data_IF_703273336880
#
_entry.id   IF_703273336880
#
_cell.length_a   1.000
_cell.length_b   1.000
_cell.length_c   1.000
_cell.angle_alpha   90.00
_cell.angle_beta   90.00
_cell.angle_gamma   90.00
#
_symmetry.space_group_name_H-M   'P 1'
#
loop_
_entity.id
_entity.type
_entity.pdbx_description
1 polymer ?
#
# COMPACT_ATOMS: atom_id res chain seq x y z
N UNK A 1 51.73 -12.75 -48.56
CA UNK A 1 49.96 -12.39 -48.49
C UNK A 1 49.61 -13.47 -47.96
N UNK A 2 49.37 -14.75 -47.88
CA UNK A 2 48.29 -15.82 -47.05
C UNK A 2 48.94 -15.70 -45.73
N UNK A 3 50.05 -15.69 -45.63
CA UNK A 3 50.24 -16.16 -44.31
C UNK A 3 50.21 -15.17 -42.83
N UNK A 4 50.76 -13.49 -43.43
CA UNK A 4 49.92 -12.56 -42.96
C UNK A 4 48.41 -12.50 -42.34
N UNK A 5 47.53 -12.98 -43.23
CA UNK A 5 46.22 -12.78 -43.21
C UNK A 5 45.27 -13.81 -42.43
N UNK A 6 46.49 -15.18 -42.16
CA UNK A 6 46.14 -16.09 -41.24
C UNK A 6 46.39 -16.10 -40.09
N UNK A 7 47.60 -15.36 -39.61
CA UNK A 7 47.91 -14.71 -38.39
C UNK A 7 47.44 -13.69 -37.89
N UNK A 8 46.62 -12.80 -38.85
CA UNK A 8 45.93 -11.94 -38.49
C UNK A 8 44.42 -12.57 -37.93
N UNK A 9 43.65 -13.87 -38.59
CA UNK A 9 42.74 -13.95 -37.70
C UNK A 9 42.79 -15.24 -37.01
N UNK A 10 43.72 -15.74 -36.70
CA UNK A 10 44.37 -16.51 -35.26
C UNK A 10 44.12 -15.33 -34.23
N UNK A 11 44.25 -14.05 -34.60
CA UNK A 11 44.79 -13.09 -33.47
C UNK A 11 42.77 -12.43 -33.02
N UNK A 12 42.86 -11.74 -34.06
CA UNK A 12 41.32 -11.44 -34.50
C UNK A 12 40.49 -11.96 -33.74
N UNK A 13 40.17 -13.53 -33.63
CA UNK A 13 39.13 -14.83 -33.40
C UNK A 13 39.26 -14.58 -32.06
N UNK A 14 39.92 -14.90 -31.44
CA UNK A 14 40.46 -15.17 -29.92
C UNK A 14 39.65 -13.59 -29.57
N UNK A 15 40.24 -12.44 -29.91
CA UNK A 15 40.02 -11.05 -29.41
C UNK A 15 38.59 -10.68 -29.08
N UNK A 16 37.54 -11.13 -30.39
CA UNK A 16 36.15 -10.91 -30.50
C UNK A 16 35.66 -11.67 -29.84
N UNK A 17 36.23 -12.98 -29.53
CA UNK A 17 35.40 -13.52 -28.59
C UNK A 17 35.06 -13.15 -27.27
N UNK A 18 36.56 -12.35 -26.80
CA UNK A 18 36.81 -12.10 -25.40
C UNK A 18 35.96 -10.75 -25.36
N UNK A 19 35.88 -10.04 -26.16
CA UNK A 19 34.74 -8.86 -26.15
C UNK A 19 33.11 -9.15 -26.30
N UNK A 20 32.97 -10.19 -27.13
CA UNK A 20 31.81 -10.94 -27.35
C UNK A 20 31.27 -11.29 -26.09
N UNK A 21 32.28 -12.31 -25.09
CA UNK A 21 31.65 -12.43 -23.90
C UNK A 21 31.85 -11.05 -22.99
N UNK A 22 32.82 -10.31 -22.45
CA UNK A 22 32.67 -9.02 -21.76
C UNK A 22 31.18 -8.53 -22.43
N UNK A 23 30.81 -7.85 -23.31
CA UNK A 23 29.58 -7.49 -23.67
C UNK A 23 28.64 -8.61 -23.27
N UNK A 24 28.48 -9.56 -23.58
CA UNK A 24 27.62 -10.81 -22.69
C UNK A 24 27.42 -10.67 -21.19
N UNK A 25 28.06 -9.96 -20.81
CA UNK A 25 28.37 -10.24 -18.67
C UNK A 25 27.82 -9.13 -18.55
N UNK A 26 28.21 -7.73 -19.44
CA UNK A 26 27.37 -6.50 -19.35
C UNK A 26 26.40 -6.43 -19.75
N UNK A 27 25.14 -7.00 -20.19
CA UNK A 27 24.09 -6.95 -20.91
C UNK A 27 23.29 -7.90 -19.45
N UNK A 28 23.86 -8.97 -18.83
CA UNK A 28 23.41 -9.91 -17.84
C UNK A 28 23.12 -9.18 -16.02
N UNK A 29 21.29 -8.73 -16.16
CA UNK A 29 21.09 -8.42 -14.80
C UNK A 29 20.14 -8.69 -14.31
N UNK A 30 21.15 -9.53 -12.64
CA UNK A 30 20.23 -10.03 -12.16
C UNK A 30 19.57 -8.93 -11.27
N UNK A 31 17.84 -9.85 -11.17
CA UNK A 31 16.83 -8.89 -10.13
C UNK A 31 16.79 -9.59 -8.49
N UNK A 32 16.81 -8.97 -7.85
CA UNK A 32 16.68 -9.03 -6.63
C UNK A 32 15.32 -9.59 -5.72
N UNK A 33 14.94 -10.38 -5.59
CA UNK A 33 13.57 -10.98 -5.39
C UNK A 33 12.72 -9.77 -4.91
N UNK A 34 13.37 -9.01 -4.04
CA UNK A 34 12.26 -7.89 -3.36
C UNK A 34 12.12 -6.66 -4.41
N UNK A 35 12.98 -6.67 -6.02
CA UNK A 35 12.86 -5.89 -7.14
C UNK A 35 12.15 -6.45 -8.09
N UNK A 36 11.33 -5.77 -8.70
CA UNK A 36 10.77 -5.83 -10.23
C UNK A 36 12.30 -5.48 -11.11
N UNK A 37 12.55 -5.69 -12.15
CA UNK A 37 13.28 -5.09 -13.29
C UNK A 37 12.18 -5.29 -14.55
N UNK A 38 11.83 -4.41 -15.09
CA UNK A 38 10.60 -4.34 -16.00
C UNK A 38 12.02 -3.68 -17.70
N UNK A 39 11.53 -4.84 -17.99
CA UNK A 39 12.75 -4.41 -19.47
C UNK A 39 11.45 -3.97 -20.62
N UNK A 40 12.22 -2.80 -20.89
CA UNK A 40 11.37 -1.74 -22.06
C UNK A 40 11.84 -1.45 -23.18
N UNK A 41 12.12 -2.12 -24.53
CA UNK A 41 12.34 -1.29 -26.04
C UNK A 41 11.95 -2.20 -27.23
N UNK A 42 13.09 -1.98 -27.81
CA UNK A 42 12.65 -2.58 -29.36
C UNK A 42 12.55 -3.92 -29.29
N UNK A 43 11.69 -4.88 -29.67
CA UNK A 43 11.36 -5.77 -30.10
C UNK A 43 10.73 -6.70 -28.57
N UNK A 44 10.32 -6.04 -27.94
CA UNK A 44 8.98 -6.42 -26.46
C UNK A 44 7.83 -5.52 -27.28
N UNK A 45 6.86 -6.27 -27.31
CA UNK A 45 5.12 -5.60 -27.46
C UNK A 45 5.04 -5.53 -26.41
N UNK A 46 5.50 -5.78 -25.45
CA UNK A 46 4.90 -5.30 -23.91
C UNK A 46 6.16 -5.70 -23.02
N UNK A 47 6.10 -4.97 -21.87
CA UNK A 47 7.20 -4.39 -20.72
C UNK A 47 7.22 -5.90 -20.18
N UNK A 48 8.44 -6.32 -19.98
CA UNK A 48 9.02 -7.50 -19.51
C UNK A 48 8.95 -7.65 -18.52
N UNK A 49 8.51 -8.21 -17.25
CA UNK A 49 8.41 -8.02 -15.79
C UNK A 49 9.42 -9.05 -15.18
N UNK A 50 10.20 -9.20 -14.85
CA UNK A 50 11.56 -9.97 -14.36
C UNK A 50 11.50 -9.98 -12.64
N UNK A 51 11.05 -11.01 -12.37
CA UNK A 51 11.20 -11.31 -10.34
C UNK A 51 11.70 -12.14 -10.12
N UNK A 52 13.00 -11.83 -9.21
CA UNK A 52 13.82 -12.96 -8.76
C UNK A 52 15.16 -13.88 -9.36
N UNK A 53 14.72 -13.34 -10.95
CA UNK A 53 15.64 -13.69 -12.15
C UNK A 53 16.62 -13.23 -12.93
N UNK A 54 17.37 -13.62 -13.53
CA UNK A 54 18.32 -13.00 -13.97
C UNK A 54 17.94 -12.86 -15.69
N UNK A 55 17.74 -11.61 -15.98
CA UNK A 55 17.55 -10.57 -17.58
C UNK A 55 18.62 -10.19 -18.32
N UNK A 56 18.77 -10.75 -19.46
CA UNK A 56 19.51 -10.58 -20.62
C UNK A 56 19.38 -9.01 -21.06
N UNK A 57 19.49 -8.11 -20.84
CA UNK A 57 19.23 -6.44 -21.28
C UNK A 57 20.36 -5.53 -22.30
N UNK A 58 19.56 -5.45 -23.48
CA UNK A 58 21.31 -5.18 -24.63
C UNK A 58 20.76 -2.88 -24.04
N UNK A 59 21.31 -3.21 -23.77
CA UNK A 59 21.59 -1.35 -22.94
C UNK A 59 21.74 -0.05 -24.15
N UNK A 60 21.66 -0.85 -25.46
CA UNK A 60 21.75 0.53 -26.38
C UNK A 60 19.94 0.75 -27.06
N UNK A 61 19.88 -0.29 -26.97
CA UNK A 61 18.35 -0.77 -27.45
C UNK A 61 16.92 -1.09 -26.61
N UNK A 62 17.38 -1.60 -25.46
CA UNK A 62 16.35 -1.53 -24.36
C UNK A 62 16.88 -1.28 -22.97
N UNK A 63 15.58 -0.09 -22.15
CA UNK A 63 15.78 -0.33 -20.73
C UNK A 63 15.14 -0.56 -19.90
N UNK A 64 16.01 -0.94 -18.87
CA UNK A 64 15.51 -1.50 -17.74
C UNK A 64 15.75 -0.37 -16.45
N UNK A 65 14.46 -0.63 -16.06
CA UNK A 65 13.83 0.39 -14.87
C UNK A 65 13.56 -0.79 -14.31
N UNK A 66 13.63 0.09 -12.45
CA UNK A 66 13.28 -1.05 -11.35
C UNK A 66 12.35 -0.54 -10.48
N UNK A 67 11.53 -1.07 -10.42
CA UNK A 67 10.32 -1.13 -9.37
C UNK A 67 10.42 -2.13 -8.12
N UNK A 68 10.19 -1.18 -6.96
CA UNK A 68 10.43 -2.14 -5.55
C UNK A 68 8.81 -2.87 -5.64
N UNK A 69 8.99 -3.64 -4.79
CA UNK A 69 7.88 -4.52 -4.23
C UNK A 69 7.75 -4.89 -2.97
N UNK A 70 8.79 -4.32 -2.22
CA UNK A 70 8.67 -4.19 -0.52
C UNK A 70 7.38 -3.71 -0.52
N UNK A 71 6.85 -4.02 1.15
CA UNK A 71 6.56 -3.45 1.84
C UNK A 71 6.38 -2.23 1.70
N UNK A 72 5.61 -1.28 1.43
CA UNK A 72 5.84 0.38 1.61
C UNK A 72 4.62 1.27 2.42
N UNK A 73 5.57 1.53 3.43
CA UNK A 73 4.88 2.27 4.87
C UNK A 73 4.31 3.44 4.69
N UNK A 74 3.37 3.62 4.33
CA UNK A 74 2.59 5.43 4.20
C UNK A 74 1.60 5.63 5.60
N UNK A 75 2.01 6.93 6.10
CA UNK A 75 1.98 7.52 7.18
C UNK A 75 0.70 8.37 6.48
N UNK A 76 -0.25 8.05 6.60
CA UNK A 76 -2.20 9.03 6.67
C UNK A 76 -2.16 9.75 7.53
N UNK A 77 -2.11 11.31 7.30
CA UNK A 77 -2.84 12.24 8.18
C UNK A 77 -3.82 12.80 7.55
N UNK A 78 -4.71 12.92 8.58
CA UNK A 78 -5.61 14.08 8.19
C UNK A 78 -5.22 15.71 8.06
N UNK A 79 -5.69 16.81 7.03
CA UNK A 79 -5.50 17.71 6.90
C UNK A 79 -5.57 18.38 8.44
N UNK A 80 -4.71 19.54 8.38
CA UNK A 80 -4.93 20.24 9.89
C UNK A 80 -6.34 20.45 10.70
N UNK A 81 -7.12 21.25 9.43
CA UNK A 81 -8.31 21.57 9.58
C UNK A 81 -9.49 19.97 10.17
N UNK A 82 -8.83 19.04 9.87
CA UNK A 82 -9.84 17.74 10.55
C UNK A 82 -10.57 17.72 9.27
N UNK A 83 -11.62 16.78 9.36
CA UNK A 83 -12.49 15.81 8.51
C UNK A 83 -13.52 16.26 9.94
N UNK A 84 -14.50 16.63 8.99
CA UNK A 84 -16.17 16.26 9.94
C UNK A 84 -16.81 15.04 9.91
N UNK A 85 -17.13 14.63 10.81
CA UNK A 85 -18.54 13.50 11.36
C UNK A 85 -19.63 13.68 10.88
N UNK A 86 -20.02 12.68 11.07
CA UNK A 86 -22.05 12.90 10.81
C UNK A 86 -22.37 13.86 11.62
N UNK A 87 -21.84 14.35 12.49
CA UNK A 87 -22.72 15.30 14.02
C UNK A 87 -21.65 16.40 13.65
N UNK A 88 -20.96 16.85 12.41
CA UNK A 88 -20.38 17.58 12.28
C UNK A 88 -19.18 18.19 12.94
N UNK A 89 -18.52 17.46 14.04
CA UNK A 89 -17.55 17.89 14.77
C UNK A 89 -16.32 17.23 13.45
N UNK A 90 -15.12 17.98 13.70
CA UNK A 90 -14.00 18.61 13.28
C UNK A 90 -13.07 17.25 13.66
N UNK A 91 -12.68 15.96 13.38
CA UNK A 91 -11.51 15.04 13.87
C UNK A 91 -10.64 14.91 13.18
N UNK A 92 -8.95 14.86 13.37
CA UNK A 92 -7.79 14.86 13.64
C UNK A 92 -8.07 13.26 13.42
N UNK A 93 -7.41 12.94 12.31
CA UNK A 93 -7.02 11.16 12.56
C UNK A 93 -5.80 10.85 11.99
N UNK A 94 -4.64 10.15 12.53
CA UNK A 94 -3.45 9.61 12.41
C UNK A 94 -3.53 8.06 12.10
N UNK A 95 -3.43 7.40 11.19
CA UNK A 95 -3.07 6.00 10.47
C UNK A 95 -1.94 5.92 9.76
N UNK A 96 -1.92 4.57 9.92
CA UNK A 96 -0.97 4.06 8.90
C UNK A 96 -1.51 3.09 8.53
N UNK A 97 -0.58 2.44 6.87
CA UNK A 97 -0.86 2.05 5.84
C UNK A 97 0.16 1.56 5.40
N UNK A 98 0.13 0.14 5.57
CA UNK A 98 1.55 -0.96 4.69
C UNK A 98 0.77 -1.45 3.32
N UNK A 99 1.33 -1.08 2.10
CA UNK A 99 0.58 -1.57 0.63
C UNK A 99 2.29 -2.41 -0.08
N UNK A 100 1.60 -2.89 -0.59
CA UNK A 100 2.78 -3.86 -1.97
C UNK A 100 2.21 -3.79 -3.68
N UNK A 101 3.00 -3.87 -4.03
CA UNK A 101 2.63 -4.49 -5.73
C UNK A 101 2.22 -5.93 -5.75
N UNK A 102 1.03 -5.64 -6.23
CA UNK A 102 0.66 -7.21 -6.19
C UNK A 102 1.73 -8.19 -6.79
N UNK A 103 1.45 -9.58 -5.72
CA UNK A 103 2.33 -10.65 -6.27
C UNK A 103 1.80 -12.23 -5.93
N UNK A 104 2.07 -13.16 -6.36
CA UNK A 104 1.99 -14.26 -6.60
C UNK A 104 1.26 -14.99 -4.99
N UNK A 105 1.99 -13.84 -4.15
CA UNK A 105 1.30 -14.45 -2.70
C UNK A 105 -0.05 -13.62 -2.02
N UNK A 106 -0.30 -12.74 -2.94
CA UNK A 106 -1.55 -11.94 -3.00
C UNK A 106 -2.25 -12.52 -2.50
N UNK A 107 -3.10 -11.91 -1.58
CA UNK A 107 -4.31 -12.75 -0.99
C UNK A 107 -5.68 -12.26 -2.24
N UNK A 108 -6.60 -12.44 -3.11
CA UNK A 108 -7.47 -12.30 -3.86
C UNK A 108 -8.70 -12.78 -4.05
N UNK A 109 -10.09 -12.45 -4.12
CA UNK A 109 -10.96 -13.44 -3.75
C UNK A 109 -11.19 -13.48 -4.93
N UNK A 110 -11.87 -14.77 -5.13
CA UNK A 110 -13.36 -14.98 -6.62
C UNK A 110 -13.56 -14.08 -7.24
N UNK A 111 -14.54 -13.14 -6.62
CA UNK A 111 -15.27 -12.20 -6.34
C UNK A 111 -14.72 -11.08 -7.23
N UNK A 112 -13.24 -10.66 -6.75
CA UNK A 112 -12.46 -9.40 -7.35
C UNK A 112 -11.67 -9.69 -8.59
N UNK A 113 -11.66 -11.53 -9.11
CA UNK A 113 -10.65 -12.32 -10.40
C UNK A 113 -12.48 -11.40 -11.09
N UNK A 114 -13.06 -12.16 -10.90
CA UNK A 114 -14.26 -11.97 -11.91
C UNK A 114 -14.99 -10.75 -12.20
N UNK A 115 -14.98 -9.88 -11.07
CA UNK A 115 -15.01 -8.01 -11.74
C UNK A 115 -14.08 -7.55 -12.27
N UNK A 116 -12.84 -7.72 -12.60
CA UNK A 116 -11.82 -7.48 -13.12
C UNK A 116 -12.03 -7.99 -14.53
N UNK A 117 -13.16 -8.92 -14.98
CA UNK A 117 -12.73 -9.85 -15.73
C UNK A 117 -11.80 -10.73 -16.16
N UNK A 118 -11.02 -11.15 -15.35
CA UNK A 118 -9.64 -12.15 -15.78
C UNK A 118 -10.49 -13.77 -15.51
N UNK A 119 -9.32 -14.12 -16.48
CA UNK A 119 -9.69 -15.66 -16.33
C UNK A 119 -9.33 -16.62 -15.49
N UNK A 120 -8.25 -16.07 -15.19
CA UNK A 120 -7.28 -16.81 -14.12
C UNK A 120 -6.74 -15.64 -13.23
N UNK A 121 -6.24 -16.51 -11.48
CA UNK A 121 -5.08 -15.57 -10.90
C UNK A 121 -4.11 -14.95 -11.43
N UNK A 122 -3.36 -15.97 -12.16
CA UNK A 122 -2.63 -15.01 -12.59
C UNK A 122 -2.59 -14.24 -13.85
N UNK A 123 -3.77 -14.23 -14.30
CA UNK A 123 -4.24 -13.15 -15.33
C UNK A 123 -4.47 -11.56 -14.70
N UNK A 124 -4.94 -11.87 -13.61
CA UNK A 124 -5.66 -10.94 -12.45
C UNK A 124 -4.23 -10.42 -11.97
N UNK A 125 -3.18 -11.00 -11.65
CA UNK A 125 -2.20 -10.79 -11.32
C UNK A 125 -1.19 -9.81 -11.98
N UNK A 126 -1.16 -10.13 -13.26
CA UNK A 126 -0.83 -9.50 -14.61
C UNK A 126 -0.61 -8.63 -14.79
N UNK A 127 -2.09 -8.31 -15.05
CA UNK A 127 -3.41 -7.10 -15.07
C UNK A 127 -2.77 -6.15 -14.24
N UNK A 128 -2.96 -6.13 -12.82
CA UNK A 128 -2.31 -5.49 -11.63
C UNK A 128 -0.97 -5.16 -11.74
N UNK A 129 0.02 -6.07 -11.96
CA UNK A 129 1.79 -5.36 -11.73
C UNK A 129 1.42 -4.80 -13.56
N UNK A 130 0.72 -4.54 -14.28
CA UNK A 130 0.97 -3.53 -15.41
C UNK A 130 -0.06 -2.28 -15.02
N UNK A 131 -0.95 -2.13 -14.44
CA UNK A 131 -1.11 -1.23 -13.88
C UNK A 131 -0.11 -0.25 -12.83
N UNK A 132 0.39 -1.07 -11.82
CA UNK A 132 1.73 -0.72 -10.61
C UNK A 132 2.82 0.07 -12.21
N UNK A 133 2.90 -0.80 -12.84
CA UNK A 133 4.37 -0.29 -14.15
C UNK A 133 4.01 0.94 -14.96
N UNK A 134 2.50 1.12 -15.29
CA UNK A 134 2.03 1.91 -16.11
C UNK A 134 1.67 3.44 -14.95
N UNK A 135 1.33 3.24 -13.79
CA UNK A 135 1.24 4.55 -12.09
C UNK A 135 2.93 4.63 -11.91
N UNK A 136 3.87 3.89 -11.41
CA UNK A 136 5.01 4.15 -10.63
C UNK A 136 6.38 3.97 -11.29
N UNK A 137 6.47 3.62 -12.51
CA UNK A 137 7.62 3.18 -13.24
C UNK A 137 8.56 4.48 -13.04
N UNK A 138 9.87 4.58 -12.39
CA UNK A 138 10.51 5.72 -12.52
C UNK A 138 10.24 6.74 -11.58
N UNK A 139 9.20 6.37 -10.28
CA UNK A 139 8.90 7.51 -9.61
C UNK A 139 9.57 6.99 -8.33
N UNK A 140 9.93 7.84 -7.16
CA UNK A 140 10.64 7.83 -5.62
C UNK A 140 9.55 7.27 -5.22
N UNK A 141 9.86 6.63 -3.85
CA UNK A 141 9.10 5.91 -3.04
C UNK A 141 7.97 7.02 -2.12
N UNK A 142 9.02 8.22 -2.19
CA UNK A 142 8.17 9.34 -1.36
C UNK A 142 6.67 9.87 -2.50
N UNK A 143 7.09 9.83 -3.43
CA UNK A 143 6.26 10.25 -4.94
C UNK A 143 4.87 9.12 -4.84
N UNK A 144 5.25 8.02 -4.39
CA UNK A 144 4.18 7.25 -4.66
C UNK A 144 3.58 6.72 -3.34
N UNK A 145 4.08 7.48 -2.26
CA UNK A 145 3.47 7.60 -0.88
C UNK A 145 2.28 8.56 -1.05
N UNK A 146 2.81 9.63 -1.69
CA UNK A 146 2.47 10.69 -1.73
C UNK A 146 0.71 10.39 -2.41
N UNK A 147 0.93 9.76 -3.44
CA UNK A 147 0.03 9.28 -4.14
C UNK A 147 -0.93 8.55 -3.31
N UNK A 148 -0.54 7.75 -2.95
CA UNK A 148 -1.37 6.86 -1.81
C UNK A 148 -2.18 7.51 -0.82
N UNK A 149 -1.51 8.20 -0.55
CA UNK A 149 -2.13 9.41 1.13
C UNK A 149 -3.08 10.20 0.50
N UNK A 150 -3.03 10.73 -0.80
CA UNK A 150 -4.17 11.70 -1.50
C UNK A 150 -5.54 10.59 -1.80
N UNK A 151 -5.41 9.08 -1.92
CA UNK A 151 -6.62 8.29 -2.56
C UNK A 151 -6.90 8.41 -1.43
N UNK A 152 -6.26 7.56 -0.49
CA UNK A 152 -6.40 7.20 1.07
C UNK A 152 -6.82 8.31 2.19
N UNK A 153 -7.22 9.69 2.28
CA UNK A 153 -7.18 10.47 2.55
C UNK A 153 -8.82 10.98 1.76
N UNK A 154 -9.12 10.23 0.91
CA UNK A 154 -10.28 10.57 0.31
C UNK A 154 -11.46 9.55 0.53
N UNK A 155 -10.96 8.21 0.48
CA UNK A 155 -11.68 7.31 1.25
C UNK A 155 -11.89 7.29 2.74
N UNK A 156 -10.77 7.73 3.66
CA UNK A 156 -10.80 8.17 4.92
C UNK A 156 -12.07 9.23 5.24
N UNK A 157 -11.84 10.52 4.63
CA UNK A 157 -12.50 11.18 4.67
C UNK A 157 -14.31 11.28 4.36
N UNK A 158 -14.60 10.18 3.42
CA UNK A 158 -15.83 9.23 3.13
C UNK A 158 -16.51 8.59 4.46
N UNK A 159 -15.87 7.57 4.73
CA UNK A 159 -15.92 6.94 6.08
C UNK A 159 -16.05 7.94 7.07
N UNK A 160 -15.16 8.24 7.50
CA UNK A 160 -15.39 9.44 8.65
C UNK A 160 -16.79 10.55 8.67
N UNK A 161 -17.06 10.98 7.64
CA UNK A 161 -18.25 11.52 7.75
C UNK A 161 -19.54 11.19 7.53
N UNK A 162 -19.38 9.57 8.04
CA UNK A 162 -20.74 8.35 8.15
C UNK A 162 -20.76 8.40 9.24
N UNK A 163 -19.66 8.27 9.91
CA UNK A 163 -19.50 7.62 11.25
C UNK A 163 -20.18 8.77 12.72
N UNK A 164 -20.65 8.34 13.44
CA UNK A 164 -20.38 9.14 15.00
C UNK A 164 -19.31 9.32 15.74
N UNK A 165 -19.34 10.26 16.72
CA UNK A 165 -17.98 10.07 17.52
C UNK A 165 -17.85 9.19 18.41
N UNK A 166 -18.91 8.51 18.41
CA UNK A 166 -19.00 6.74 19.78
C UNK A 166 -18.23 5.74 19.10
N UNK A 167 -18.75 5.84 17.52
CA UNK A 167 -18.56 4.41 16.76
C UNK A 167 -17.25 4.51 16.72
N UNK A 168 -16.08 6.00 16.17
CA UNK A 168 -15.41 6.35 15.72
C UNK A 168 -14.09 6.08 16.76
N UNK A 169 -14.36 6.51 18.37
CA UNK A 169 -13.78 6.25 18.85
C UNK A 169 -13.67 4.94 19.85
N UNK A 170 -15.26 4.31 19.61
CA UNK A 170 -15.30 2.80 20.58
C UNK A 170 -15.04 1.30 19.36
N UNK A 171 -15.28 2.05 18.13
CA UNK A 171 -15.20 0.63 17.19
C UNK A 171 -13.77 1.11 15.97
N UNK A 172 -12.64 1.50 16.50
CA UNK A 172 -11.60 1.80 15.67
C UNK A 172 -11.62 0.76 14.57
N UNK A 173 -11.55 -0.74 15.11
CA UNK A 173 -11.22 -1.68 14.06
C UNK A 173 -12.67 -1.84 12.86
N UNK A 174 -13.74 -1.55 13.21
CA UNK A 174 -14.96 -1.89 12.52
C UNK A 174 -14.31 -0.52 11.53
N UNK A 175 -13.55 0.99 11.90
CA UNK A 175 -13.38 2.12 10.91
C UNK A 175 -12.37 1.63 10.28
N UNK A 176 -11.45 0.85 10.30
CA UNK A 176 -10.61 0.22 9.67
C UNK A 176 -11.19 -0.38 8.58
N UNK A 177 -11.72 -1.47 8.95
CA UNK A 177 -12.02 -2.31 7.68
C UNK A 177 -13.15 -1.40 7.01
N UNK A 178 -13.58 -0.79 7.26
CA UNK A 178 -14.46 -0.26 6.49
C UNK A 178 -13.87 1.01 5.34
N UNK A 179 -12.59 1.57 5.90
CA UNK A 179 -11.49 2.56 4.93
C UNK A 179 -11.12 1.21 3.99
N UNK A 180 -10.82 0.13 4.73
CA UNK A 180 -9.82 -0.80 3.76
C UNK A 180 -11.05 -1.61 2.52
N UNK A 181 -11.98 -1.44 2.98
CA UNK A 181 -12.69 -2.17 1.73
C UNK A 181 -13.18 -1.34 0.75
N UNK A 182 -13.45 0.59 1.52
CA UNK A 182 -13.07 1.18 0.62
C UNK A 182 -12.13 1.35 -0.18
N UNK A 183 -11.28 1.41 -0.15
CA UNK A 183 -9.85 1.88 -0.34
C UNK A 183 -9.44 0.90 -1.49
N UNK A 184 -9.30 -0.26 -1.17
CA UNK A 184 -8.98 -1.64 -1.70
C UNK A 184 -9.47 -1.78 -3.15
N UNK A 185 -10.55 -1.43 -4.32
CA UNK A 185 -10.68 -0.86 -5.49
C UNK A 185 -9.83 -0.09 -6.07
N UNK A 186 -9.34 1.19 -5.56
CA UNK A 186 -9.10 2.10 -5.89
C UNK A 186 -7.36 2.04 -6.13
N UNK A 187 -6.60 1.38 -4.87
CA UNK A 187 -5.55 0.80 -4.91
C UNK A 187 -5.20 -0.28 -5.65
N UNK A 188 -6.49 -1.44 -5.92
CA UNK A 188 -6.37 -2.45 -6.92
C UNK A 188 -5.90 -2.07 -8.22
N UNK A 189 -6.64 -0.61 -8.94
CA UNK A 189 -6.90 -0.28 -10.19
C UNK A 189 -5.22 0.17 -10.62
N UNK A 190 -4.98 0.65 -9.67
CA UNK A 190 -3.38 1.83 -8.95
C UNK A 190 -2.19 0.63 -9.22
N UNK A 191 -2.75 -0.68 -9.06
CA UNK A 191 -1.80 -2.10 -9.02
C UNK A 191 -1.36 -2.04 -7.71
N UNK A 192 -1.54 -1.91 -6.50
CA UNK A 192 -1.18 -2.20 -5.16
C UNK A 192 -2.79 -2.85 -4.22
N UNK A 193 -1.69 -3.76 -3.74
CA UNK A 193 -2.98 -4.26 -2.35
C UNK A 193 -2.54 -3.84 -0.74
N UNK A 194 -3.20 -3.03 -0.27
CA UNK A 194 -3.16 -2.86 1.41
C UNK A 194 -3.04 -4.62 1.64
N UNK A 195 -2.17 -3.97 2.49
CA UNK A 195 -1.83 -5.43 3.41
C UNK A 195 -2.05 -5.00 5.21
N UNK A 196 -1.94 -3.53 5.64
CA UNK A 196 -2.55 -3.65 6.52
C UNK A 196 -3.10 -1.73 7.13
N UNK A 197 -4.15 -1.61 7.43
CA UNK A 197 -4.40 -0.56 7.95
C UNK A 197 -4.36 -0.38 9.20
N UNK A 198 -4.26 0.85 9.78
CA UNK A 198 -4.39 0.97 11.53
C UNK A 198 -4.63 2.49 11.36
N UNK A 199 -5.29 2.37 12.36
CA UNK A 199 -5.83 3.86 12.84
C UNK A 199 -4.77 3.96 14.49
N UNK A 200 -3.49 5.25 14.65
CA UNK A 200 -2.95 5.17 15.52
C UNK A 200 -3.49 6.07 16.29
N UNK A 201 -4.22 7.63 16.18
CA UNK A 201 -4.75 8.84 16.96
C UNK A 201 -5.78 9.31 16.26
N UNK A 202 -6.63 9.51 17.18
CA UNK A 202 -7.56 10.60 16.89
C UNK A 202 -7.99 11.82 18.01
N UNK A 203 -7.87 12.68 17.12
CA UNK A 203 -7.86 14.24 18.15
C UNK A 203 -8.71 15.22 17.73
N UNK A 204 -9.60 15.57 18.13
CA UNK A 204 -9.91 17.25 18.17
C UNK A 204 -9.43 17.97 16.99
N UNK A 205 -9.80 18.10 15.68
CA UNK A 205 -8.96 19.30 14.85
C UNK A 205 -8.94 20.41 15.67
N UNK A 206 -7.97 20.64 15.50
CA UNK A 206 -6.96 22.46 16.05
C UNK A 206 -8.28 23.25 15.19
N UNK A 207 -9.07 24.77 15.84
CA UNK A 207 -9.23 25.41 15.11
C UNK A 207 -8.13 26.28 14.00
N UNK A 208 -8.58 27.44 13.67
CA UNK A 208 -7.89 28.46 12.93
C UNK A 208 -6.34 29.32 14.01
N UNK A 209 -7.29 29.05 15.33
CA UNK A 209 -6.13 29.68 16.38
C UNK A 209 -5.94 28.40 17.40
N UNK A 210 -5.49 27.68 17.07
CA UNK A 210 -4.66 26.52 17.59
C UNK A 210 -5.50 26.01 18.76
N UNK A 211 -6.95 25.94 19.06
CA UNK A 211 -7.57 25.88 20.18
C UNK A 211 -8.01 24.13 19.52
N UNK A 212 -8.04 23.87 20.98
CA UNK A 212 -8.53 22.40 20.79
C UNK A 212 -9.82 22.52 21.06
N UNK A 213 -10.74 22.02 20.50
CA UNK A 213 -12.31 21.82 20.74
C UNK A 213 -12.77 21.24 22.16
N UNK A 214 -11.72 20.27 22.87
CA UNK A 214 -12.22 19.63 23.64
C UNK A 214 -13.38 18.27 24.05
N UNK A 215 -13.95 18.18 22.52
CA UNK A 215 -15.38 17.55 22.21
C UNK A 215 -14.96 16.08 22.38
N UNK A 216 -13.89 15.61 22.52
CA UNK A 216 -13.40 13.87 22.50
C UNK A 216 -13.19 13.90 24.10
N UNK A 217 -12.42 14.79 24.49
CA UNK A 217 -12.78 14.55 26.17
C UNK A 217 -13.76 14.73 26.81
N UNK A 218 -14.34 15.99 26.59
CA UNK A 218 -15.77 15.35 26.89
C UNK A 218 -16.53 14.80 26.46
N UNK A 219 -16.93 13.56 25.57
CA UNK A 219 -17.85 12.51 25.56
C UNK A 219 -16.71 11.26 26.54
N UNK A 220 -15.36 11.11 26.65
CA UNK A 220 -14.61 10.54 27.12
C UNK A 220 -15.03 10.44 28.50
N UNK A 221 -15.17 11.46 29.49
CA UNK A 221 -15.52 11.81 30.65
C UNK A 221 -16.93 11.24 30.77
N UNK A 222 -18.04 11.56 30.01
CA UNK A 222 -19.26 11.23 29.74
C UNK A 222 -19.21 9.74 29.65
N UNK A 223 -18.60 9.06 28.97
CA UNK A 223 -18.60 7.45 28.77
C UNK A 223 -18.44 6.99 30.42
N UNK A 224 -16.98 7.52 31.08
CA UNK A 224 -16.98 6.77 32.17
C UNK A 224 -17.65 7.21 33.53
N UNK A 225 -18.33 8.19 33.07
CA UNK A 225 -19.33 8.54 34.43
C UNK A 225 -20.52 7.26 33.83
N UNK A 226 -20.37 7.25 32.91
CA UNK A 226 -22.01 6.07 32.45
C UNK A 226 -21.29 4.82 33.04
N UNK A 227 -20.11 4.25 32.77
CA UNK A 227 -19.61 3.30 33.33
C UNK A 227 -19.77 2.85 34.65
N UNK A 228 -19.60 4.02 35.37
CA UNK A 228 -19.35 3.92 36.48
C UNK A 228 -20.84 3.76 37.47
N UNK A 229 -21.69 4.82 37.13
CA UNK A 229 -23.17 4.74 37.43
C UNK A 229 -23.34 3.23 37.13
N UNK A 230 -23.33 2.45 35.81
CA UNK A 230 -23.58 1.06 35.71
C UNK A 230 -22.88 0.07 36.63
N UNK A 231 -21.51 0.50 37.17
CA UNK A 231 -20.60 -0.16 38.43
C UNK A 231 -21.38 -0.50 39.39
N UNK A 232 -21.73 0.63 39.75
CA UNK A 232 -22.73 0.74 41.39
C UNK A 232 -24.07 0.31 41.47
N UNK A 233 -24.70 0.20 39.80
CA UNK A 233 -26.44 -0.23 39.95
C UNK A 233 -25.88 -1.85 40.15
N UNK A 234 -24.93 -2.30 39.27
CA UNK A 234 -24.50 -3.64 39.62
C UNK A 234 -23.79 -4.16 40.85
N UNK A 235 -23.62 -3.19 41.39
CA UNK A 235 -22.87 -3.67 42.63
C UNK A 235 -23.89 -3.42 43.41
N UNK A 236 -25.08 -2.64 43.73
CA UNK A 236 -26.11 -2.25 44.16
C UNK A 236 -27.15 -3.52 44.29
N UNK A 237 -27.08 -3.71 42.89
CA UNK A 237 -28.17 -5.19 43.04
C UNK A 237 -27.14 -6.93 43.36
N UNK A 238 -26.32 -6.84 43.22
CA UNK A 238 -25.52 -8.08 43.93
C UNK A 238 -25.43 -8.03 45.66
N UNK A 239 -25.43 -6.34 46.30
CA UNK A 239 -25.98 -6.62 47.55
C UNK A 239 -27.51 -6.61 48.14
N UNK A 240 -28.49 -6.35 47.34
CA UNK A 240 -29.68 -6.41 47.44
C UNK A 240 -30.04 -7.99 46.96
N UNK A 241 -29.13 -8.94 46.78
CA UNK A 241 -29.75 -10.36 45.99
C UNK A 241 -28.82 -11.19 47.67
N UNK A 242 -28.21 -10.70 48.44
CA UNK A 242 -27.41 -11.45 49.45
C UNK A 242 -28.49 -11.64 50.32
N UNK A 243 -28.99 -12.75 50.59
CA UNK A 243 -30.37 -13.03 51.52
C UNK A 243 -29.39 -13.00 52.85
N UNK A 244 -30.15 -11.98 53.84
CA UNK A 244 -29.69 -12.08 55.33
C UNK A 244 -30.15 -13.28 55.83
N UNK A 245 -28.95 -14.06 56.11
CA UNK A 245 -29.21 -15.57 56.67
C UNK A 245 -29.32 -15.52 58.05
N UNK A 246 -30.54 -15.71 58.74
CA UNK A 246 -31.03 -15.67 60.33
C UNK A 246 -29.56 -16.09 60.80
#
# INVERSE_FOLDING_TARGET
RKGIVMLAKIILIPILLVVFFAFSFLCYKKAPPTMAIIVTGFGLSKPKVVIGRGVFVIPIIQRADRLNMRLLKVDVKTPDNGVKNQEGVSLWLDSVVTVQVFSENSTVSETEIADAKCQNFKDYIWHRQQAAISNFLGMSEEDIAVKINDVLQGNLREIVSEMTIADILTNRKQMALSVLENARPDLAKMGLEIVTFNVQDIKDARDQQGHDHGVIEAIGVQQEEIVKRQAEIALSLIHISEPTRP
#
